data_IF_781686495850
#
_entry.id   IF_781686495850
#
_cell.length_a   1.000
_cell.length_b   1.000
_cell.length_c   1.000
_cell.angle_alpha   90.00
_cell.angle_beta   90.00
_cell.angle_gamma   90.00
#
_symmetry.space_group_name_H-M   'P 1'
#
loop_
_entity.id
_entity.type
_entity.pdbx_description
1 polymer ?
#
# COMPACT_ATOMS: atom_id res chain seq x y z
N UNK A 1 14.75 -37.57 30.40
CA UNK A 1 13.57 -37.10 30.27
C UNK A 1 12.52 -36.17 31.25
N UNK A 2 12.48 -36.36 32.41
CA UNK A 2 11.34 -35.76 33.37
C UNK A 2 12.05 -34.46 33.09
N UNK A 3 12.70 -33.79 33.04
CA UNK A 3 13.08 -32.44 33.07
C UNK A 3 12.61 -31.81 31.80
N UNK A 4 12.61 -32.50 30.58
CA UNK A 4 12.37 -31.91 28.96
C UNK A 4 10.47 -31.87 29.38
N UNK A 5 10.14 -33.21 30.24
CA UNK A 5 8.81 -33.20 30.29
C UNK A 5 7.79 -32.04 30.73
N UNK A 6 8.07 -31.66 32.21
CA UNK A 6 8.06 -30.30 33.55
C UNK A 6 8.34 -29.07 32.29
N UNK A 7 9.32 -28.98 31.60
CA UNK A 7 9.43 -28.15 30.89
C UNK A 7 8.44 -27.23 29.46
N UNK A 8 8.22 -28.77 28.96
CA UNK A 8 6.69 -28.42 27.92
C UNK A 8 5.34 -28.40 29.02
N UNK A 9 5.05 -29.05 29.74
CA UNK A 9 4.07 -28.66 30.58
C UNK A 9 3.85 -27.73 31.35
N UNK A 10 5.27 -26.66 31.55
CA UNK A 10 4.91 -25.70 32.37
C UNK A 10 5.10 -24.07 30.69
N UNK A 11 5.52 -24.62 29.67
CA UNK A 11 5.68 -23.69 29.08
C UNK A 11 4.13 -24.04 27.98
N UNK A 12 3.10 -24.99 27.93
CA UNK A 12 1.75 -25.66 27.50
C UNK A 12 0.80 -24.32 29.04
N UNK A 13 1.75 -24.76 29.82
CA UNK A 13 0.37 -23.74 30.87
C UNK A 13 0.36 -22.40 30.88
N UNK A 14 1.55 -21.85 30.36
CA UNK A 14 1.56 -20.19 30.15
C UNK A 14 1.13 -19.99 28.82
N UNK A 15 0.78 -20.58 27.83
CA UNK A 15 -0.07 -20.67 26.57
C UNK A 15 -1.57 -20.73 26.75
N UNK A 16 -1.97 -21.34 27.49
CA UNK A 16 -3.22 -21.36 27.99
C UNK A 16 -3.88 -20.18 28.98
N UNK A 17 -2.80 -19.61 29.90
CA UNK A 17 -3.04 -18.65 30.31
C UNK A 17 -3.08 -17.19 29.57
N UNK A 18 -2.64 -17.35 28.62
CA UNK A 18 -1.84 -16.27 27.29
C UNK A 18 -3.51 -16.22 26.92
N UNK A 19 -4.05 -17.21 26.27
CA UNK A 19 -5.07 -17.78 25.16
C UNK A 19 -6.01 -17.54 25.89
N UNK A 20 -6.62 -17.83 26.72
CA UNK A 20 -8.09 -17.55 27.62
C UNK A 20 -7.43 -15.92 28.42
N UNK A 21 -7.00 -15.45 28.65
CA UNK A 21 -6.63 -14.42 29.03
C UNK A 21 -6.90 -13.45 27.86
N UNK A 22 -6.23 -13.47 26.93
CA UNK A 22 -6.85 -13.23 25.24
C UNK A 22 -8.03 -12.96 24.99
N UNK A 23 -8.70 -14.27 25.11
CA UNK A 23 -10.10 -14.65 24.59
C UNK A 23 -11.10 -14.01 25.62
N UNK A 24 -10.73 -13.76 26.71
CA UNK A 24 -11.80 -13.02 27.84
C UNK A 24 -11.47 -11.15 27.51
N UNK A 25 -10.42 -11.03 27.00
CA UNK A 25 -10.52 -9.62 26.82
C UNK A 25 -11.04 -9.25 25.47
N UNK A 26 -10.84 -10.04 24.47
CA UNK A 26 -11.59 -9.84 22.92
C UNK A 26 -13.17 -9.89 23.66
N UNK A 27 -13.31 -10.34 24.09
CA UNK A 27 -15.23 -11.04 24.83
C UNK A 27 -15.43 -9.51 25.31
N UNK A 28 -14.41 -8.80 26.67
CA UNK A 28 -14.51 -8.02 27.37
C UNK A 28 -14.91 -6.52 25.93
N UNK A 29 -14.08 -6.63 24.89
CA UNK A 29 -14.41 -5.40 23.99
C UNK A 29 -15.44 -5.34 22.82
N UNK A 30 -15.47 -6.69 22.86
CA UNK A 30 -16.83 -6.98 21.80
C UNK A 30 -18.33 -6.56 22.89
N UNK A 31 -18.39 -6.77 23.74
CA UNK A 31 -19.22 -6.52 24.60
C UNK A 31 -19.33 -5.11 24.67
N UNK A 32 -17.95 -4.25 25.36
CA UNK A 32 -18.33 -3.09 25.52
C UNK A 32 -18.80 -2.27 24.02
N UNK A 33 -17.99 -2.61 22.98
CA UNK A 33 -18.46 -1.90 21.54
C UNK A 33 -19.99 -2.48 21.49
N UNK A 34 -20.32 -2.73 21.86
CA UNK A 34 -21.74 -3.33 22.02
C UNK A 34 -22.75 -2.77 22.48
N UNK A 35 -22.31 -2.14 23.46
CA UNK A 35 -22.92 -1.21 24.44
C UNK A 35 -22.67 0.13 24.10
N UNK A 36 -22.11 0.65 22.87
CA UNK A 36 -21.80 1.52 22.74
C UNK A 36 -20.62 2.17 23.63
N UNK A 37 -20.24 1.76 24.58
CA UNK A 37 -19.55 2.60 25.67
C UNK A 37 -18.07 2.80 25.05
N UNK A 38 -17.57 1.95 24.17
CA UNK A 38 -16.16 2.45 23.60
C UNK A 38 -16.13 2.38 21.81
N UNK A 39 -15.55 3.41 21.75
CA UNK A 39 -15.36 3.36 20.10
C UNK A 39 -13.88 3.24 19.55
N UNK A 40 -13.09 2.06 20.58
CA UNK A 40 -11.97 2.17 19.94
C UNK A 40 -11.44 0.90 19.16
N UNK A 41 -10.67 1.39 18.12
CA UNK A 41 -9.61 0.69 17.50
C UNK A 41 -9.01 -1.01 18.28
N UNK A 42 -9.33 -1.23 19.30
CA UNK A 42 -8.37 -1.53 20.17
C UNK A 42 -8.15 -3.04 19.83
N UNK A 43 -7.73 -3.55 18.17
CA UNK A 43 -7.97 -5.16 18.25
C UNK A 43 -6.98 -5.59 18.02
N UNK A 44 -5.52 -5.07 18.54
CA UNK A 44 -4.40 -5.55 18.84
C UNK A 44 -3.78 -5.84 20.13
N UNK A 45 -5.02 -5.41 21.19
CA UNK A 45 -4.40 -5.31 22.28
C UNK A 45 -4.72 -6.87 23.08
N UNK A 46 -5.63 -7.54 22.76
CA UNK A 46 -5.86 -8.89 23.19
C UNK A 46 -4.21 -9.71 22.57
N UNK A 47 -3.95 -9.61 21.33
CA UNK A 47 -2.86 -10.28 21.09
C UNK A 47 -1.58 -9.80 21.55
N UNK A 48 -1.35 -8.25 21.73
CA UNK A 48 -0.35 -7.58 22.79
C UNK A 48 -0.31 -8.25 24.06
N UNK A 49 -1.24 -8.56 25.18
CA UNK A 49 -1.16 -9.26 26.67
C UNK A 49 -0.74 -10.83 26.15
N UNK A 50 -1.51 -11.41 25.17
CA UNK A 50 -1.25 -13.51 24.74
C UNK A 50 0.12 -13.01 24.57
N UNK A 51 1.40 -12.15 23.90
CA UNK A 51 2.72 -12.06 23.90
C UNK A 51 3.03 -12.04 24.89
N UNK A 52 3.29 -10.45 25.74
CA UNK A 52 3.48 -10.63 26.88
C UNK A 52 3.54 -11.63 27.82
N UNK A 53 2.44 -12.11 28.18
CA UNK A 53 2.19 -13.56 28.96
C UNK A 53 3.49 -15.05 28.38
N UNK A 54 2.93 -15.19 27.03
CA UNK A 54 3.79 -16.15 25.93
C UNK A 54 4.85 -15.97 25.31
N UNK A 55 5.91 -15.17 24.93
CA UNK A 55 6.26 -14.96 24.15
C UNK A 55 6.26 -15.58 23.18
N UNK A 56 5.77 -17.26 23.12
CA UNK A 56 6.22 -18.11 22.12
C UNK A 56 4.77 -18.23 21.52
N UNK A 57 3.79 -17.30 21.58
CA UNK A 57 2.43 -17.67 21.64
C UNK A 57 2.25 -18.15 20.17
N UNK A 58 2.81 -17.38 19.51
CA UNK A 58 2.62 -17.50 17.86
C UNK A 58 2.83 -19.11 17.42
N UNK A 59 3.83 -19.82 17.98
CA UNK A 59 3.81 -21.12 17.98
C UNK A 59 3.22 -21.96 18.40
N UNK A 60 2.20 -21.52 19.08
CA UNK A 60 1.07 -22.65 19.45
C UNK A 60 -0.04 -22.61 19.58
N UNK A 61 -0.47 -21.58 18.90
CA UNK A 61 -1.78 -20.91 18.41
C UNK A 61 -2.64 -21.86 17.14
N UNK A 62 -3.57 -22.00 17.12
CA UNK A 62 -3.38 -22.85 16.06
C UNK A 62 -3.65 -21.78 14.92
N UNK A 63 -3.41 -22.30 13.83
CA UNK A 63 -3.22 -22.04 12.78
C UNK A 63 -3.96 -22.22 11.55
N UNK A 64 -4.23 -21.89 10.33
CA UNK A 64 -4.60 -22.62 8.67
C UNK A 64 -3.65 -22.81 8.65
N UNK A 65 -3.55 -24.37 7.50
CA UNK A 65 -2.39 -24.71 6.73
C UNK A 65 -1.79 -23.79 6.21
N UNK A 66 -2.84 -23.50 5.34
CA UNK A 66 -2.33 -22.28 4.36
C UNK A 66 -2.29 -20.96 5.11
N UNK A 67 -1.02 -20.04 4.95
CA UNK A 67 -0.94 -19.14 5.07
C UNK A 67 -0.06 -17.88 3.69
N UNK A 68 -0.84 -17.05 3.41
CA UNK A 68 -0.69 -16.29 2.50
C UNK A 68 -0.29 -14.50 3.24
N UNK A 69 1.09 -14.33 3.46
CA UNK A 69 1.78 -13.00 3.88
C UNK A 69 1.47 -12.18 2.82
N UNK A 70 1.47 -11.07 2.86
CA UNK A 70 0.96 -9.85 2.18
C UNK A 70 2.29 -8.72 2.66
N UNK A 71 3.14 -7.98 1.85
CA UNK A 71 3.86 -6.90 2.39
C UNK A 71 4.56 -6.33 1.38
N UNK A 72 5.52 -5.52 1.66
CA UNK A 72 5.79 -4.41 0.72
C UNK A 72 5.16 -2.71 1.18
N UNK A 73 6.02 -1.44 0.63
CA UNK A 73 5.36 -0.32 0.86
C UNK A 73 4.25 0.20 0.85
N UNK A 74 3.95 -0.02 -0.53
CA UNK A 74 2.47 0.32 -1.10
C UNK A 74 1.64 -1.16 -1.84
N UNK A 75 0.18 -0.82 -1.74
CA UNK A 75 -0.75 -1.96 -1.97
C UNK A 75 -1.34 -3.09 -1.34
N UNK A 76 -0.72 -3.20 -0.36
CA UNK A 76 -0.67 -4.48 0.84
C UNK A 76 -2.50 -4.59 1.07
N UNK A 77 -2.82 -3.48 1.63
CA UNK A 77 -4.32 -3.67 1.93
C UNK A 77 -5.13 -3.93 0.99
N UNK A 78 -4.98 -3.57 -0.37
CA UNK A 78 -5.55 -3.54 -1.47
C UNK A 78 -5.37 -5.25 -2.02
N UNK A 79 -4.05 -5.22 -1.97
CA UNK A 79 -3.88 -7.65 -2.78
C UNK A 79 -4.51 -7.79 -0.98
N UNK A 80 -4.31 -7.67 -0.26
CA UNK A 80 -5.11 -8.46 0.78
C UNK A 80 -6.97 -8.73 0.80
N UNK A 81 -7.26 -7.40 0.33
CA UNK A 81 -8.78 -7.19 0.17
C UNK A 81 -9.08 -8.14 -1.01
N UNK A 82 -8.31 -7.64 -1.95
CA UNK A 82 -8.43 -8.59 -3.07
C UNK A 82 -8.51 -10.33 -3.20
N UNK A 83 -7.22 -10.98 -2.43
CA UNK A 83 -6.98 -12.21 -2.30
C UNK A 83 -8.03 -12.98 -1.67
N UNK A 84 -8.45 -11.24 -0.30
CA UNK A 84 -9.84 -12.54 0.81
C UNK A 84 -10.97 -12.84 -0.31
N UNK A 85 -11.50 -11.47 -0.73
CA UNK A 85 -12.57 -11.51 -1.67
C UNK A 85 -12.97 -12.60 -2.72
N UNK A 86 -11.23 -12.92 -3.62
CA UNK A 86 -11.68 -13.94 -4.32
C UNK A 86 -11.77 -15.53 -3.55
N UNK A 87 -10.76 -15.36 -2.31
CA UNK A 87 -10.88 -16.77 -1.55
C UNK A 87 -12.34 -17.27 -1.12
N UNK A 88 -13.41 -16.25 -0.50
CA UNK A 88 -13.79 -16.23 -0.10
C UNK A 88 -15.13 -16.25 -1.19
N UNK A 89 -15.23 -15.61 -2.24
CA UNK A 89 -15.85 -16.34 -3.39
C UNK A 89 -15.91 -17.57 -4.03
N UNK A 90 -14.85 -18.20 -3.55
CA UNK A 90 -14.36 -19.58 -3.97
C UNK A 90 -14.82 -20.12 -3.43
N UNK A 91 -15.46 -19.98 -2.08
CA UNK A 91 -15.63 -20.84 -0.92
C UNK A 91 -15.22 -21.40 0.23
N UNK A 92 -13.60 -20.64 0.63
CA UNK A 92 -12.85 -20.84 1.08
C UNK A 92 -13.12 -20.05 2.62
N UNK A 93 -13.26 -20.39 3.68
CA UNK A 93 -13.26 -19.91 5.04
C UNK A 93 -11.66 -19.04 5.12
N UNK A 94 -11.46 -17.40 5.09
CA UNK A 94 -10.63 -16.79 5.51
C UNK A 94 -10.20 -16.48 6.32
N UNK A 95 -9.17 -16.50 7.33
CA UNK A 95 -8.76 -15.51 8.38
C UNK A 95 -7.63 -14.58 8.01
N UNK A 96 -7.96 -13.23 8.60
CA UNK A 96 -7.45 -12.05 8.46
C UNK A 96 -7.09 -10.99 9.42
N UNK A 97 -6.50 -10.37 9.31
CA UNK A 97 -5.53 -9.43 10.11
C UNK A 97 -6.49 -7.75 9.93
N UNK A 98 -7.22 -7.45 8.90
CA UNK A 98 -7.61 -6.37 8.43
C UNK A 98 -8.15 -5.43 9.21
N UNK A 99 -9.45 -5.89 10.65
CA UNK A 99 -9.51 -5.27 11.83
C UNK A 99 -8.50 -4.95 12.77
N UNK A 100 -7.10 -5.70 12.81
CA UNK A 100 -5.64 -5.29 13.78
C UNK A 100 -4.91 -4.62 13.30
N UNK A 101 -3.71 -4.45 13.73
CA UNK A 101 -2.58 -3.89 13.09
C UNK A 101 -1.84 -4.65 12.44
N UNK A 102 -0.86 -4.58 11.32
CA UNK A 102 -0.53 -5.36 10.79
C UNK A 102 1.33 -5.49 11.15
N UNK A 103 1.48 -5.81 12.38
CA UNK A 103 2.09 -6.09 13.76
C UNK A 103 2.49 -7.48 14.06
N UNK A 104 3.38 -7.91 14.91
CA UNK A 104 2.64 -9.38 15.33
C UNK A 104 1.71 -9.23 16.42
N UNK A 105 1.71 -8.08 17.17
CA UNK A 105 0.69 -8.44 18.03
C UNK A 105 -1.44 -8.30 17.51
N UNK A 106 -1.21 -8.19 16.02
CA UNK A 106 -2.63 -7.57 15.61
C UNK A 106 -2.83 -9.34 14.72
N UNK A 107 -1.60 -9.87 14.28
CA UNK A 107 -1.54 -11.01 13.96
C UNK A 107 -1.90 -11.98 15.48
N UNK A 108 -1.02 -11.91 16.02
CA UNK A 108 -1.88 -12.96 17.00
C UNK A 108 -3.35 -13.00 17.84
N UNK A 109 -3.65 -11.38 17.36
CA UNK A 109 -5.11 -11.62 17.95
C UNK A 109 -5.93 -12.05 16.71
N UNK A 110 -5.93 -11.96 15.73
CA UNK A 110 -6.49 -12.49 14.68
C UNK A 110 -6.45 -14.25 14.79
N UNK A 111 -5.61 -14.82 15.25
CA UNK A 111 -5.29 -16.01 15.03
C UNK A 111 -6.21 -16.13 16.55
N UNK A 112 -6.19 -15.85 17.12
CA UNK A 112 -6.93 -15.90 18.97
C UNK A 112 -8.11 -15.55 18.43
N UNK A 113 -8.99 -14.73 17.48
CA UNK A 113 -10.09 -14.39 17.04
C UNK A 113 -10.80 -16.00 16.39
N UNK A 114 -10.05 -16.14 15.35
CA UNK A 114 -10.23 -17.62 14.50
C UNK A 114 -9.87 -18.63 15.31
N UNK A 115 -9.59 -19.12 16.21
CA UNK A 115 -9.61 -20.10 17.16
C UNK A 115 -11.10 -20.67 17.85
N UNK A 116 -11.36 -21.27 18.16
CA UNK A 116 -12.18 -21.88 19.15
C UNK A 116 -11.58 -21.85 20.48
N UNK A 117 -12.75 -22.34 21.65
CA UNK A 117 -11.87 -22.47 22.87
C UNK A 117 -10.98 -23.51 22.97
N UNK A 118 -10.94 -24.61 22.56
CA UNK A 118 -10.09 -25.76 22.50
C UNK A 118 -8.78 -25.61 21.57
N UNK A 119 -8.54 -23.95 21.70
CA UNK A 119 -7.14 -23.75 20.27
C UNK A 119 -7.48 -24.71 19.33
N UNK A 120 -8.82 -24.60 18.29
CA UNK A 120 -8.83 -25.17 16.67
C UNK A 120 -9.00 -24.41 16.05
N UNK A 121 -8.26 -24.45 14.61
CA UNK A 121 -8.99 -22.81 13.64
C UNK A 121 -10.24 -23.40 13.19
N UNK A 122 -11.14 -22.57 12.73
CA UNK A 122 -12.38 -22.95 11.91
C UNK A 122 -12.04 -22.09 10.68
N UNK A 123 -10.59 -22.06 9.99
CA UNK A 123 -10.75 -21.58 8.56
C UNK A 123 -9.73 -22.29 8.04
N UNK A 124 -9.92 -21.85 6.50
CA UNK A 124 -9.06 -22.98 5.47
C UNK A 124 -8.08 -22.42 5.04
N UNK A 125 -7.80 -21.08 5.00
CA UNK A 125 -6.76 -20.29 4.66
C UNK A 125 -6.25 -19.29 5.42
N UNK A 126 -5.07 -18.79 5.75
CA UNK A 126 -4.89 -17.31 6.29
C UNK A 126 -4.47 -16.04 5.14
N UNK A 127 -5.06 -14.68 5.31
CA UNK A 127 -4.80 -13.90 4.37
C UNK A 127 -4.28 -13.07 5.40
N UNK A 128 -2.39 -12.51 5.41
CA UNK A 128 -2.07 -11.29 6.73
C UNK A 128 -1.22 -10.67 5.96
N UNK A 129 -2.07 -9.40 6.18
CA UNK A 129 -0.83 -8.27 6.11
C UNK A 129 0.69 -8.02 6.90
N UNK A 130 1.15 -8.18 6.75
CA UNK A 130 2.74 -8.25 8.04
C UNK A 130 3.00 -6.84 7.00
N UNK A 131 3.20 -5.49 8.61
CA UNK A 131 4.37 -4.67 8.09
C UNK A 131 5.78 -5.35 7.75
N UNK A 132 6.81 -4.48 7.11
CA UNK A 132 7.83 -4.98 6.80
C UNK A 132 8.90 -5.21 7.85
N UNK A 133 8.61 -3.97 8.95
CA UNK A 133 9.52 -4.45 10.07
C UNK A 133 9.33 -5.26 10.69
N UNK A 134 7.93 -5.84 10.99
CA UNK A 134 7.43 -6.86 11.31
C UNK A 134 7.93 -8.19 11.03
N UNK A 135 8.38 -8.03 10.20
CA UNK A 135 8.58 -9.57 9.19
C UNK A 135 9.20 -10.41 10.32
N UNK A 136 10.41 -10.12 11.06
CA UNK A 136 11.44 -10.50 11.64
C UNK A 136 10.79 -10.86 12.77
N UNK A 137 9.42 -10.45 13.84
CA UNK A 137 8.72 -10.84 14.48
C UNK A 137 7.64 -12.16 13.95
N UNK A 138 7.23 -11.65 13.52
CA UNK A 138 6.48 -12.55 12.50
C UNK A 138 6.67 -14.03 12.33
N UNK A 139 7.64 -13.58 11.32
CA UNK A 139 8.18 -15.28 10.63
C UNK A 139 8.99 -16.11 11.64
N UNK A 140 9.78 -15.27 12.65
CA UNK A 140 10.28 -16.60 13.61
C UNK A 140 9.25 -16.87 14.49
N UNK A 141 8.15 -17.11 14.19
CA UNK A 141 6.81 -17.88 15.05
C UNK A 141 5.98 -18.65 13.80
N UNK A 142 5.53 -17.89 12.56
CA UNK A 142 5.19 -18.70 11.30
C UNK A 142 5.79 -18.95 10.37
N UNK A 143 5.61 -19.67 9.55
CA UNK A 143 6.14 -19.76 8.45
C UNK A 143 5.20 -19.98 7.36
N UNK A 144 4.71 -18.33 6.54
CA UNK A 144 3.60 -18.62 5.41
C UNK A 144 4.10 -19.36 4.24
N UNK A 145 2.92 -19.88 3.69
CA UNK A 145 2.86 -20.99 2.69
C UNK A 145 3.14 -19.93 1.37
N UNK A 146 2.96 -18.76 1.12
CA UNK A 146 2.92 -17.50 0.49
C UNK A 146 3.50 -16.21 0.88
N UNK A 147 4.53 -15.97 0.18
CA UNK A 147 4.92 -14.52 0.77
C UNK A 147 4.35 -13.71 -0.39
N UNK A 148 3.33 -12.65 -0.62
CA UNK A 148 3.30 -11.57 -1.99
C UNK A 148 4.11 -10.56 -1.42
N UNK A 149 4.76 -9.97 -2.22
CA UNK A 149 5.67 -8.59 -2.09
C UNK A 149 5.06 -7.60 -2.99
N UNK A 150 4.58 -6.81 -2.87
CA UNK A 150 4.26 -5.63 -3.76
C UNK A 150 5.51 -4.27 -4.73
N UNK A 151 6.39 -4.34 -3.80
CA UNK A 151 7.00 -3.49 -4.03
C UNK A 151 7.89 -2.90 -2.82
N UNK A 152 8.96 -2.57 -3.10
CA UNK A 152 9.54 -1.81 -1.87
C UNK A 152 10.01 -0.04 -2.37
N UNK A 153 9.79 0.83 -1.83
CA UNK A 153 10.28 2.52 -1.54
C UNK A 153 10.69 3.12 -0.52
N UNK A 154 10.94 4.12 -0.88
CA UNK A 154 11.09 5.11 0.83
C UNK A 154 9.76 5.07 0.99
N UNK A 155 9.96 5.12 2.29
CA UNK A 155 8.87 5.26 3.24
C UNK A 155 8.75 6.87 4.16
N UNK A 156 8.38 6.84 5.04
CA UNK A 156 8.83 7.55 5.96
C UNK A 156 9.98 7.36 6.88
N UNK A 157 10.93 8.86 7.01
CA UNK A 157 12.31 8.83 7.68
C UNK A 157 12.59 8.17 8.57
N UNK A 158 11.74 8.14 9.37
CA UNK A 158 11.72 7.65 10.78
C UNK A 158 11.64 5.91 10.66
N UNK A 159 11.32 5.31 9.50
CA UNK A 159 10.83 3.92 9.54
C UNK A 159 11.53 3.45 8.60
N UNK A 160 11.34 3.62 7.26
CA UNK A 160 11.67 3.01 6.44
C UNK A 160 12.19 3.90 5.39
N UNK A 161 13.44 4.99 5.33
CA UNK A 161 14.04 6.04 4.63
C UNK A 161 14.19 5.31 3.84
N UNK A 162 15.10 4.00 3.72
CA UNK A 162 16.03 3.55 2.25
C UNK A 162 15.15 1.98 2.40
N UNK A 163 15.03 1.23 0.74
CA UNK A 163 14.26 0.29 0.36
C UNK A 163 15.13 -0.37 1.23
N UNK A 164 17.03 -0.87 0.36
CA UNK A 164 17.78 -1.55 0.99
C UNK A 164 17.44 -2.51 2.21
N UNK A 165 17.51 -1.28 3.00
CA UNK A 165 17.41 -1.50 4.90
C UNK A 165 15.85 -2.67 4.96
N UNK A 166 15.34 -2.15 4.06
CA UNK A 166 14.00 -2.85 4.42
C UNK A 166 13.91 -4.07 3.86
N UNK A 167 14.40 -4.57 2.42
CA UNK A 167 15.06 -5.56 1.95
C UNK A 167 15.65 -6.91 2.76
N UNK A 168 16.67 -6.51 3.42
CA UNK A 168 17.66 -6.83 4.17
C UNK A 168 16.77 -7.46 5.49
N UNK A 169 15.77 -6.15 6.08
CA UNK A 169 15.02 -6.52 7.15
C UNK A 169 13.94 -8.64 6.55
N UNK A 170 13.23 -7.72 5.71
CA UNK A 170 12.29 -9.37 5.16
C UNK A 170 13.35 -10.46 4.40
N UNK A 171 14.21 -10.04 4.05
CA UNK A 171 15.37 -11.46 3.45
C UNK A 171 15.32 -12.11 4.53
N UNK A 172 16.43 -11.77 5.48
CA UNK A 172 17.32 -11.91 7.02
C UNK A 172 15.55 -12.66 7.65
N UNK A 173 14.70 -12.44 7.29
CA UNK A 173 13.72 -13.39 8.35
C UNK A 173 12.53 -13.69 7.63
N UNK A 174 13.28 -14.10 6.34
CA UNK A 174 12.45 -15.39 5.24
C UNK A 174 12.58 -16.85 5.34
N UNK A 175 11.46 -17.48 5.71
CA UNK A 175 11.94 -18.56 6.06
C UNK A 175 11.98 -19.63 4.96
N UNK A 176 13.08 -20.59 5.12
CA UNK A 176 13.23 -21.39 2.90
C UNK A 176 12.22 -21.41 2.59
N UNK A 177 10.61 -22.25 3.34
CA UNK A 177 10.15 -22.69 2.80
C UNK A 177 8.76 -22.13 1.94
N UNK A 178 9.29 -20.70 2.45
CA UNK A 178 8.19 -19.95 2.18
C UNK A 178 8.18 -19.85 0.58
N UNK A 179 7.53 -20.00 -0.57
CA UNK A 179 7.26 -19.13 -1.62
C UNK A 179 7.41 -18.27 -2.17
N UNK A 180 7.61 -17.52 -3.04
CA UNK A 180 7.71 -16.17 -2.83
C UNK A 180 6.84 -15.53 -4.38
N UNK A 181 5.88 -14.44 -4.16
CA UNK A 181 5.41 -14.08 -5.39
C UNK A 181 6.03 -12.51 -5.64
N UNK A 182 6.76 -12.54 -6.68
CA UNK A 182 7.57 -11.01 -6.46
C UNK A 182 7.33 -10.51 -7.96
N UNK A 183 7.18 -8.99 -7.80
CA UNK A 183 7.28 -8.06 -9.05
C UNK A 183 8.96 -7.88 -9.22
N UNK A 184 9.07 -8.94 -11.16
CA UNK A 184 9.94 -8.31 -11.74
C UNK A 184 10.69 -7.13 -12.59
N UNK A 185 9.99 -6.54 -12.46
CA UNK A 185 9.95 -5.16 -12.72
C UNK A 185 10.29 -4.35 -11.39
N UNK A 186 10.92 -4.45 -9.75
CA UNK A 186 10.50 -4.10 -8.87
C UNK A 186 12.21 -4.53 -8.69
N UNK A 187 13.51 -4.08 -9.12
CA UNK A 187 14.79 -4.65 -8.82
C UNK A 187 15.20 -4.97 -7.52
N UNK A 188 14.29 -3.98 -6.71
CA UNK A 188 14.96 -4.45 -5.00
C UNK A 188 14.26 -5.85 -4.88
N UNK A 189 12.58 -5.75 -4.95
CA UNK A 189 12.45 -7.14 -4.05
C UNK A 189 12.57 -8.89 -5.01
N UNK A 190 12.36 -8.17 -6.50
CA UNK A 190 13.16 -9.21 -7.03
C UNK A 190 14.20 -10.11 -6.78
N UNK A 191 14.79 -9.67 -6.19
CA UNK A 191 16.46 -10.16 -5.35
C UNK A 191 15.73 -10.77 -4.18
N UNK A 192 14.54 -10.62 -3.66
CA UNK A 192 14.10 -11.49 -2.38
C UNK A 192 14.26 -13.19 -2.39
N UNK A 193 14.57 -13.76 -1.51
CA UNK A 193 14.84 -15.17 -1.34
C UNK A 193 16.31 -15.35 -0.99
N UNK A 194 16.57 -16.93 -0.21
CA UNK A 194 17.79 -17.40 -0.10
C UNK A 194 17.63 -18.37 -0.22
N UNK A 195 17.26 -19.06 -1.68
CA UNK A 195 17.02 -20.11 -2.08
C UNK A 195 15.62 -20.69 -2.11
N UNK A 196 14.66 -19.84 -1.57
CA UNK A 196 12.99 -19.92 -2.13
C UNK A 196 12.83 -20.18 -3.22
N UNK A 197 11.50 -20.99 -3.93
CA UNK A 197 11.41 -20.89 -4.94
C UNK A 197 10.18 -19.40 -4.89
N UNK A 198 10.76 -18.96 -5.85
CA UNK A 198 9.76 -17.70 -6.52
C UNK A 198 9.48 -17.99 -7.99
N UNK A 199 7.87 -16.98 -8.29
CA UNK A 199 7.18 -16.46 -9.17
C UNK A 199 7.00 -15.29 -9.12
N UNK A 200 7.50 -15.01 -10.78
CA UNK A 200 7.58 -13.63 -11.13
C UNK A 200 6.43 -13.28 -11.99
N UNK A 201 6.16 -11.96 -11.65
CA UNK A 201 5.50 -10.93 -12.63
C UNK A 201 5.43 -9.82 -12.79
N UNK A 202 5.09 -9.91 -14.03
CA UNK A 202 5.34 -8.57 -14.32
C UNK A 202 4.59 -7.94 -15.53
N UNK A 203 4.43 -6.60 -15.65
CA UNK A 203 3.74 -5.86 -16.97
C UNK A 203 4.58 -5.56 -18.53
N UNK A 204 4.10 -6.28 -19.49
CA UNK A 204 5.02 -5.71 -20.29
C UNK A 204 5.35 -4.25 -20.99
N UNK A 205 6.29 -3.78 -21.91
CA UNK A 205 6.51 -2.37 -22.31
C UNK A 205 5.46 -1.78 -22.56
N UNK A 206 5.06 -0.90 -22.48
CA UNK A 206 3.84 0.32 -22.68
C UNK A 206 4.27 1.26 -23.92
N UNK A 207 3.26 2.00 -24.17
CA UNK A 207 3.70 2.71 -25.10
C UNK A 207 4.28 4.45 -24.18
N UNK A 208 4.01 4.49 -22.90
CA UNK A 208 4.19 5.73 -22.18
C UNK A 208 5.58 5.05 -21.96
N UNK A 209 5.60 4.08 -21.47
CA UNK A 209 7.14 3.91 -20.73
C UNK A 209 8.12 4.21 -21.33
N UNK A 210 9.84 5.10 -20.32
CA UNK A 210 10.83 5.69 -21.15
C UNK A 210 11.96 4.33 -21.13
N UNK A 211 12.65 4.72 -21.65
CA UNK A 211 14.60 4.68 -20.94
C UNK A 211 15.15 4.83 -19.64
N UNK A 212 14.40 6.06 -19.09
CA UNK A 212 15.22 6.76 -18.20
C UNK A 212 13.93 7.48 -17.65
N UNK A 213 13.96 6.67 -16.22
CA UNK A 213 13.28 7.14 -15.32
C UNK A 213 13.81 9.07 -14.95
N UNK A 214 12.16 9.67 -14.91
CA UNK A 214 11.96 11.00 -14.83
C UNK A 214 11.63 11.63 -13.69
N UNK A 215 11.30 10.54 -12.83
CA UNK A 215 11.27 11.02 -11.12
C UNK A 215 12.58 11.24 -10.66
N UNK A 216 12.72 12.02 -9.31
CA UNK A 216 13.87 12.38 -8.83
C UNK A 216 14.34 11.28 -7.67
N UNK A 217 13.81 10.51 -7.27
CA UNK A 217 14.21 9.12 -6.89
C UNK A 217 14.15 8.28 -7.65
N UNK A 218 15.58 7.46 -7.95
CA UNK A 218 15.52 6.08 -8.29
C UNK A 218 16.64 5.17 -8.00
N UNK A 219 16.38 4.30 -6.87
CA UNK A 219 16.83 3.71 -5.75
C UNK A 219 17.85 2.45 -6.37
N UNK A 220 17.44 2.06 -7.83
CA UNK A 220 18.43 0.99 -8.40
C UNK A 220 18.91 2.03 -10.12
N UNK A 221 19.82 2.83 -9.30
CA UNK A 221 20.77 3.27 -10.93
C UNK A 221 22.39 2.17 -11.17
N UNK A 222 22.66 2.13 -9.50
CA UNK A 222 23.56 1.10 -10.06
C UNK A 222 23.19 -0.82 -9.77
N UNK A 223 24.09 -1.33 -10.61
CA UNK A 223 24.42 -2.72 -10.28
C UNK A 223 24.60 -3.34 -8.79
N UNK A 224 23.71 -4.24 -8.42
CA UNK A 224 24.52 -4.43 -6.63
C UNK A 224 25.62 -5.88 -7.25
N UNK A 225 25.57 -6.66 -7.95
CA UNK A 225 27.01 -7.15 -8.01
C UNK A 225 28.11 -6.71 -8.20
N UNK A 226 28.35 -5.28 -9.68
CA UNK A 226 29.73 -4.75 -9.97
C UNK A 226 29.73 -3.31 -9.76
N UNK A 227 28.20 -2.76 -9.93
CA UNK A 227 28.28 -1.76 -9.30
C UNK A 227 27.88 -0.41 -10.52
N UNK A 228 28.33 -1.06 -11.93
CA UNK A 228 28.19 -0.53 -13.00
C UNK A 228 26.82 0.07 -13.00
N UNK A 229 26.76 1.02 -13.70
CA UNK A 229 25.42 1.95 -13.75
C UNK A 229 24.64 0.89 -14.82
N UNK A 230 23.05 0.79 -14.34
CA UNK A 230 22.12 -0.03 -14.82
C UNK A 230 21.55 0.33 -16.40
N UNK A 231 21.44 0.15 -17.26
CA UNK A 231 20.62 0.13 -18.55
C UNK A 231 18.82 -0.31 -18.18
N UNK A 232 17.68 0.52 -18.80
CA UNK A 232 16.65 0.06 -18.55
C UNK A 232 15.71 -0.55 -20.36
N UNK A 233 15.37 -1.59 -20.18
CA UNK A 233 14.73 -1.63 -21.63
C UNK A 233 13.12 -0.56 -21.12
N UNK A 234 12.91 -0.36 -20.23
CA UNK A 234 11.93 0.16 -20.11
C UNK A 234 11.81 0.84 -18.75
N UNK A 235 11.60 1.68 -18.08
CA UNK A 235 11.05 2.48 -16.73
C UNK A 235 10.00 2.97 -16.84
N UNK A 236 8.61 2.78 -15.94
CA UNK A 236 7.94 3.39 -15.76
C UNK A 236 7.67 4.28 -14.81
N UNK A 237 8.35 3.86 -13.71
CA UNK A 237 7.87 5.34 -12.42
C UNK A 237 9.34 4.42 -11.06
N UNK A 238 9.88 6.14 -10.82
CA UNK A 238 10.98 5.78 -10.09
C UNK A 238 12.20 4.58 -10.55
N UNK A 239 12.15 3.31 -9.92
CA UNK A 239 13.21 2.21 -10.44
C UNK A 239 12.20 1.01 -10.82
N UNK A 240 10.90 0.92 -11.18
CA UNK A 240 9.82 0.27 -11.13
C UNK A 240 10.02 -0.21 -13.55
N UNK A 241 10.67 -1.20 -13.40
CA UNK A 241 10.93 -1.80 -14.65
C UNK A 241 11.88 -2.38 -15.41
N UNK A 242 12.51 -2.75 -16.82
CA UNK A 242 12.87 -3.76 -16.61
C UNK A 242 14.50 -3.30 -16.94
N UNK A 243 14.73 -4.13 -16.03
CA UNK A 243 16.88 -3.32 -16.23
C UNK A 243 17.61 -4.90 -16.81
N UNK A 244 19.06 -4.30 -16.89
CA UNK A 244 19.96 -5.32 -16.88
C UNK A 244 21.46 -4.37 -16.73
N UNK A 245 22.39 -5.10 -16.28
CA UNK A 245 23.89 -4.67 -15.93
C UNK A 245 24.54 -4.77 -17.68
N UNK A 246 25.21 -3.51 -18.29
CA UNK A 246 25.75 -3.98 -19.27
C UNK A 246 27.07 -4.48 -19.33
N UNK A 247 27.62 -4.82 -18.41
CA UNK A 247 28.62 -5.59 -17.56
C UNK A 247 28.97 -6.49 -17.04
N UNK A 248 27.69 -7.04 -16.20
CA UNK A 248 27.70 -8.71 -15.59
C UNK A 248 26.44 -9.29 -15.77
N UNK A 249 25.98 -10.45 -15.50
CA UNK A 249 25.00 -11.07 -16.15
C UNK A 249 23.48 -10.33 -14.81
N UNK A 250 23.33 -9.15 -14.70
CA UNK A 250 22.21 -9.00 -13.40
C UNK A 250 21.43 -8.64 -14.32
N UNK A 251 20.46 -8.67 -14.07
CA UNK A 251 18.81 -8.40 -14.74
C UNK A 251 17.86 -8.79 -14.82
N UNK A 252 16.70 -8.05 -14.68
CA UNK A 252 15.31 -8.19 -14.19
C UNK A 252 14.98 -9.97 -14.61
N UNK A 253 14.40 -10.58 -13.49
CA UNK A 253 13.90 -11.80 -13.74
C UNK A 253 13.40 -12.22 -14.67
N UNK A 254 13.08 -12.55 -15.84
CA UNK A 254 11.86 -13.50 -16.38
C UNK A 254 10.56 -13.49 -16.22
N UNK A 255 9.07 -13.02 -16.01
CA UNK A 255 8.28 -13.34 -15.42
C UNK A 255 7.48 -14.30 -16.23
N UNK A 256 7.00 -14.91 -15.20
CA UNK A 256 5.81 -16.41 -15.27
C UNK A 256 4.79 -15.86 -15.56
N UNK A 257 4.21 -14.79 -15.10
CA UNK A 257 2.92 -13.90 -15.43
C UNK A 257 3.35 -12.92 -15.90
N UNK A 258 3.12 -12.48 -17.13
CA UNK A 258 3.03 -11.60 -17.95
C UNK A 258 1.68 -10.74 -18.40
N UNK A 259 1.83 -9.56 -17.98
CA UNK A 259 0.54 -8.83 -18.55
C UNK A 259 0.76 -8.48 -20.30
N UNK A 260 0.52 -8.85 -21.08
CA UNK A 260 1.09 -8.51 -22.84
C UNK A 260 0.02 -7.38 -23.01
N UNK A 261 -1.16 -7.27 -22.76
CA UNK A 261 -2.10 -6.70 -23.06
C UNK A 261 -3.01 -5.56 -22.19
N UNK A 262 -3.15 -4.66 -22.15
CA UNK A 262 -4.36 -3.65 -21.38
C UNK A 262 -5.29 -2.89 -22.07
N UNK A 263 -6.74 -3.49 -22.01
CA UNK A 263 -7.28 -2.66 -22.80
C UNK A 263 -8.56 -1.97 -21.63
N UNK A 264 -7.79 -0.21 -21.59
CA UNK A 264 -8.77 0.29 -21.11
C UNK A 264 -10.09 0.75 -21.24
N UNK A 265 -10.39 0.54 -22.97
CA UNK A 265 -11.55 1.10 -23.33
C UNK A 265 -12.60 0.08 -22.83
N UNK A 266 -12.24 -1.59 -22.98
CA UNK A 266 -13.42 -2.66 -22.54
C UNK A 266 -12.96 -3.33 -21.32
N UNK A 267 -12.39 -2.48 -20.72
CA UNK A 267 -11.79 -3.05 -19.23
C UNK A 267 -11.52 -4.38 -19.30
N UNK A 268 -10.12 -4.50 -19.45
CA UNK A 268 -9.56 -6.08 -20.26
C UNK A 268 -8.02 -6.19 -20.13
N UNK A 269 -7.47 -7.35 -19.61
CA UNK A 269 -6.47 -7.31 -19.16
C UNK A 269 -5.81 -8.96 -19.47
N UNK A 270 -5.10 -8.46 -20.44
CA UNK A 270 -4.89 -10.27 -20.76
C UNK A 270 -3.14 -10.24 -20.24
N UNK A 271 -2.94 -11.60 -19.57
CA UNK A 271 -2.13 -11.93 -18.89
C UNK A 271 -1.43 -13.32 -19.74
N UNK A 272 -0.22 -13.89 -19.62
CA UNK A 272 0.55 -14.62 -20.23
C UNK A 272 0.72 -15.30 -19.01
N UNK A 273 0.55 -16.95 -19.15
CA UNK A 273 1.03 -17.64 -18.17
C UNK A 273 1.17 -19.32 -18.82
N UNK A 274 2.43 -19.99 -18.38
CA UNK A 274 2.81 -21.05 -19.25
C UNK A 274 2.51 -21.18 -20.99
N UNK A 275 2.49 -20.15 -21.61
CA UNK A 275 2.42 -20.28 -22.76
C UNK A 275 0.66 -19.91 -23.30
N UNK A 276 0.07 -19.74 -22.20
CA UNK A 276 -1.55 -19.87 -22.47
C UNK A 276 -1.71 -17.74 -22.32
N UNK A 277 -2.41 -17.28 -23.29
CA UNK A 277 -2.96 -16.14 -22.86
C UNK A 277 -4.70 -15.97 -22.26
N UNK A 278 -4.76 -15.31 -21.25
CA UNK A 278 -5.89 -15.43 -20.37
C UNK A 278 -6.68 -14.00 -20.30
N UNK A 279 -7.91 -13.52 -20.37
CA UNK A 279 -8.14 -12.19 -20.37
C UNK A 279 -8.73 -12.27 -19.13
N UNK A 280 -8.73 -11.06 -18.46
CA UNK A 280 -9.57 -10.70 -16.99
C UNK A 280 -10.06 -9.75 -16.99
N UNK A 281 -11.09 -8.98 -16.30
CA UNK A 281 -11.45 -7.73 -16.21
C UNK A 281 -10.38 -6.95 -15.14
N UNK A 282 -10.33 -6.04 -15.83
CA UNK A 282 -9.46 -4.47 -15.57
C UNK A 282 -10.04 -3.55 -14.33
N UNK A 283 -9.95 -4.05 -13.06
CA UNK A 283 -10.30 -3.60 -12.13
C UNK A 283 -10.20 -2.02 -11.98
N UNK A 284 -8.94 -1.97 -11.98
CA UNK A 284 -8.50 -0.07 -11.97
C UNK A 284 -7.47 0.25 -13.14
N UNK A 285 -8.13 1.47 -13.84
CA UNK A 285 -6.82 2.23 -14.72
C UNK A 285 -5.31 2.59 -14.13
N UNK A 286 -5.33 2.68 -13.05
CA UNK A 286 -4.16 3.17 -11.78
C UNK A 286 -3.05 1.46 -12.56
N UNK A 287 -1.71 1.92 -13.26
CA UNK A 287 -0.81 1.14 -13.30
C UNK A 287 0.01 0.66 -11.80
N UNK A 288 -0.53 0.89 -10.81
CA UNK A 288 -0.25 0.80 -9.26
C UNK A 288 -1.33 -0.64 -8.64
N UNK A 289 -2.33 -0.30 -9.37
CA UNK A 289 -3.46 -1.34 -9.62
C UNK A 289 -3.27 -2.48 -9.98
N UNK A 290 -3.22 -2.58 -11.31
CA UNK A 290 -2.71 -3.31 -12.27
C UNK A 290 -2.09 -4.12 -11.97
N UNK A 291 -0.44 -3.76 -10.84
CA UNK A 291 0.41 -4.45 -10.60
C UNK A 291 -0.49 -5.22 -9.57
N UNK A 292 -0.97 -4.54 -8.65
CA UNK A 292 -1.83 -5.33 -7.28
C UNK A 292 -2.70 -6.21 -8.15
N UNK A 293 -3.93 -5.88 -8.75
CA UNK A 293 -4.02 -7.24 -9.39
C UNK A 293 -3.33 -8.59 -10.05
N UNK A 294 -2.25 -8.00 -11.15
CA UNK A 294 -1.51 -8.65 -11.55
C UNK A 294 -0.92 -9.98 -10.10
N UNK A 295 -0.76 -9.60 -8.98
CA UNK A 295 0.67 -9.83 -7.83
C UNK A 295 -1.09 -10.63 -7.35
N UNK A 296 -2.43 -10.72 -7.32
CA UNK A 296 -3.63 -11.24 -6.53
C UNK A 296 -4.05 -12.19 -7.64
N UNK A 297 -3.76 -12.31 -9.07
CA UNK A 297 -3.95 -13.30 -9.93
C UNK A 297 -2.97 -14.65 -9.78
N UNK A 298 -1.50 -14.00 -9.83
CA UNK A 298 -0.82 -14.94 -9.42
C UNK A 298 -0.50 -15.63 -8.77
N UNK A 299 -1.36 -15.07 -7.36
CA UNK A 299 -1.04 -15.51 -5.84
C UNK A 299 -2.14 -16.76 -6.23
N UNK A 300 -3.04 -16.23 -6.70
CA UNK A 300 -4.41 -17.40 -6.65
C UNK A 300 -4.07 -18.25 -7.63
N UNK A 301 -3.62 -18.58 -8.69
CA UNK A 301 -2.95 -19.42 -9.41
C UNK A 301 -2.10 -20.50 -8.95
N UNK A 302 -1.01 -20.01 -8.15
CA UNK A 302 -0.26 -20.57 -7.56
C UNK A 302 -0.93 -21.39 -6.47
N UNK A 303 -2.03 -20.73 -5.74
CA UNK A 303 -2.89 -21.70 -4.47
C UNK A 303 -3.27 -22.55 -4.89
N UNK A 304 -4.05 -22.68 -6.48
CA UNK A 304 -4.33 -23.63 -6.84
C UNK A 304 -6.17 -23.47 -7.39
N UNK A 305 -6.39 -22.17 -7.25
CA UNK A 305 -7.77 -21.53 -7.79
C UNK A 305 -7.69 -21.62 -9.64
N UNK A 306 -8.30 -22.15 -10.38
CA UNK A 306 -9.16 -22.02 -11.75
C UNK A 306 -9.14 -20.63 -12.39
N UNK A 307 -8.66 -20.76 -13.46
CA UNK A 307 -8.69 -19.02 -14.50
C UNK A 307 -10.57 -19.00 -14.24
N UNK A 308 -11.41 -19.48 -14.56
CA UNK A 308 -12.70 -19.71 -14.46
C UNK A 308 -13.26 -18.79 -12.91
N UNK A 309 -12.31 -20.06 -11.87
CA UNK A 309 -12.78 -18.87 -10.42
C UNK A 309 -12.18 -17.83 -10.11
N UNK A 310 -10.86 -17.46 -10.51
CA UNK A 310 -10.36 -16.00 -10.41
C UNK A 310 -10.97 -15.01 -11.51
N UNK A 311 -11.64 -15.15 -12.45
CA UNK A 311 -12.72 -14.49 -13.26
C UNK A 311 -14.01 -13.97 -12.73
N UNK A 312 -14.45 -15.30 -12.39
CA UNK A 312 -15.62 -14.67 -10.82
C UNK A 312 -15.44 -13.87 -10.03
N UNK A 313 -14.23 -14.47 -9.27
CA UNK A 313 -14.01 -13.18 -8.41
C UNK A 313 -13.85 -11.76 -8.85
N UNK A 314 -12.92 -11.58 -9.69
CA UNK A 314 -13.02 -10.33 -10.00
C UNK A 314 -14.16 -9.84 -11.09
N UNK A 315 -14.98 -10.03 -11.47
CA UNK A 315 -16.22 -9.91 -12.06
C UNK A 315 -17.42 -8.87 -10.79
N UNK A 316 -16.78 -9.35 -9.65
CA UNK A 316 -17.55 -8.75 -8.36
C UNK A 316 -17.08 -7.72 -7.95
N UNK A 317 -15.24 -7.95 -7.74
CA UNK A 317 -14.90 -7.18 -6.93
C UNK A 317 -14.79 -5.59 -7.87
N UNK A 318 -15.10 -4.45 -6.76
CA UNK A 318 -14.35 -3.21 -7.68
C UNK A 318 -13.23 -2.56 -6.25
N UNK A 319 -11.94 -1.42 -6.71
CA UNK A 319 -11.15 -1.54 -5.97
C UNK A 319 -12.15 -0.61 -5.19
N UNK A 320 -12.73 -0.25 -4.08
CA UNK A 320 -13.21 1.35 -3.78
C UNK A 320 -11.96 1.71 -3.29
N UNK A 321 -11.77 2.80 -4.16
CA UNK A 321 -11.10 4.15 -4.29
C UNK A 321 -11.43 4.60 -3.32
N UNK A 322 -11.16 4.20 -1.80
CA UNK A 322 -11.41 4.97 -0.62
C UNK A 322 -10.61 6.04 -0.51
N UNK A 323 -9.64 6.33 -1.50
CA UNK A 323 -8.89 7.91 -1.42
C UNK A 323 -8.95 8.41 -2.45
N UNK A 324 -10.23 8.86 -3.44
CA UNK A 324 -10.73 9.28 -4.17
C UNK A 324 -11.82 9.49 -4.27
N UNK A 325 -11.85 11.02 -4.38
CA UNK A 325 -14.13 11.55 -4.02
C UNK A 325 -14.10 12.30 -5.37
N UNK A 326 -14.71 12.42 -6.06
CA UNK A 326 -14.85 13.72 -7.45
C UNK A 326 -16.58 14.11 -7.22
N UNK A 327 -16.52 15.23 -7.54
CA UNK A 327 -18.16 16.15 -7.48
C UNK A 327 -17.67 16.98 -8.50
N UNK A 328 -19.02 17.09 -9.12
CA UNK A 328 -18.44 18.26 -10.66
C UNK A 328 -20.32 19.54 -9.72
N UNK A 329 -19.74 20.23 -9.90
CA UNK A 329 -20.66 21.54 -9.37
C UNK A 329 -20.76 22.96 -10.06
N UNK A 330 -21.47 23.10 -10.93
CA UNK A 330 -21.76 23.87 -11.81
C UNK A 330 -20.54 24.03 -13.21
N UNK A 331 -20.66 22.61 -13.76
CA UNK A 331 -19.11 22.01 -14.29
C UNK A 331 -17.56 22.38 -14.22
N UNK A 332 -17.53 22.74 -12.43
CA UNK A 332 -16.54 22.56 -12.33
C UNK A 332 -16.24 21.03 -11.63
N UNK A 333 -14.97 20.46 -11.80
CA UNK A 333 -14.89 19.31 -11.26
C UNK A 333 -14.06 18.92 -9.74
N UNK A 334 -14.73 18.92 -8.84
CA UNK A 334 -13.59 18.90 -7.67
C UNK A 334 -13.32 17.17 -7.16
N UNK A 335 -12.07 17.35 -7.21
CA UNK A 335 -11.25 16.06 -6.97
C UNK A 335 -11.02 15.91 -5.42
N UNK A 336 -11.24 15.06 -4.59
CA UNK A 336 -10.19 15.08 -3.17
C UNK A 336 -9.35 13.80 -3.19
N UNK A 337 -8.08 13.96 -3.21
CA UNK A 337 -7.20 12.64 -3.57
C UNK A 337 -5.92 12.78 -2.32
N UNK A 338 -6.44 11.48 -1.87
CA UNK A 338 -5.27 10.88 -1.12
C UNK A 338 -3.80 10.92 -1.35
N UNK A 339 -2.90 12.06 -1.12
CA UNK A 339 -1.86 12.00 -1.14
C UNK A 339 -0.55 11.28 -0.68
N UNK A 340 -1.43 11.00 0.54
CA UNK A 340 -0.32 9.92 1.67
C UNK A 340 0.90 10.62 1.95
N UNK A 341 1.11 11.88 2.53
CA UNK A 341 1.79 12.86 3.10
C UNK A 341 2.86 12.00 3.51
N UNK A 342 4.33 12.03 3.67
CA UNK A 342 5.26 11.22 4.34
C UNK A 342 5.97 10.39 3.51
N UNK A 343 5.02 9.79 2.74
CA UNK A 343 5.88 8.58 1.21
C UNK A 343 5.88 9.19 0.14
N UNK A 344 6.98 9.68 -0.48
CA UNK A 344 7.66 10.29 -1.51
C UNK A 344 6.78 9.63 -2.87
N UNK A 345 6.85 8.64 -3.02
CA UNK A 345 6.30 7.87 -4.12
C UNK A 345 5.07 8.14 -4.31
N UNK A 346 3.95 7.68 -3.04
CA UNK A 346 2.46 7.62 -3.53
C UNK A 346 2.11 9.19 -3.60
N UNK A 347 2.86 10.23 -2.92
CA UNK A 347 3.09 11.70 -3.48
C UNK A 347 2.94 12.16 -4.68
N UNK A 348 4.37 11.55 -5.24
CA UNK A 348 4.79 11.90 -6.66
C UNK A 348 3.49 11.27 -7.54
N UNK A 349 3.17 9.96 -7.47
CA UNK A 349 2.36 9.16 -8.23
C UNK A 349 0.93 10.23 -8.38
N UNK A 350 0.56 10.99 -6.97
CA UNK A 350 -0.93 11.43 -7.30
C UNK A 350 -0.37 13.15 -8.01
N UNK A 351 0.84 13.61 -7.57
CA UNK A 351 1.44 14.59 -8.54
C UNK A 351 1.15 14.38 -10.00
N UNK A 352 1.78 13.23 -10.48
CA UNK A 352 1.46 12.74 -12.03
C UNK A 352 0.20 12.71 -12.32
N UNK A 353 -0.30 12.03 -11.50
CA UNK A 353 -2.02 11.75 -11.85
C UNK A 353 -2.62 13.19 -12.22
N UNK A 354 -2.58 14.22 -11.52
CA UNK A 354 -2.83 15.45 -11.69
C UNK A 354 -2.48 16.13 -12.87
N UNK A 355 -0.64 15.87 -13.03
CA UNK A 355 -0.34 16.65 -14.43
C UNK A 355 -1.19 15.98 -15.50
N UNK A 356 -1.17 14.60 -15.74
CA UNK A 356 -1.36 14.03 -16.76
C UNK A 356 -3.63 14.07 -16.84
N UNK A 357 -4.29 14.56 -16.37
CA UNK A 357 -5.20 15.00 -16.32
C UNK A 357 -6.00 15.98 -17.53
N UNK A 358 -7.19 16.09 -18.19
CA UNK A 358 -7.07 17.03 -18.99
C UNK A 358 -7.67 17.99 -18.42
N UNK A 359 -7.60 19.37 -19.06
CA UNK A 359 -7.76 20.29 -19.14
C UNK A 359 -7.41 21.35 -17.93
N UNK A 360 -7.64 22.53 -17.77
CA UNK A 360 -6.75 23.76 -16.74
C UNK A 360 -6.90 23.22 -14.79
N UNK A 361 -6.05 23.27 -14.57
CA UNK A 361 -6.13 22.53 -13.09
C UNK A 361 -5.72 23.86 -11.74
N UNK A 362 -6.41 23.97 -10.70
CA UNK A 362 -6.05 24.60 -9.68
C UNK A 362 -5.75 23.53 -8.48
N UNK A 363 -4.75 23.50 -7.96
CA UNK A 363 -4.46 22.14 -7.09
C UNK A 363 -4.23 22.59 -5.73
N UNK A 364 -4.27 22.04 -5.02
CA UNK A 364 -4.88 22.46 -3.49
C UNK A 364 -3.86 21.60 -2.19
N UNK A 365 -2.99 21.98 -1.55
CA UNK A 365 -1.64 21.37 -1.00
C UNK A 365 -2.24 21.30 0.50
N UNK A 366 -2.70 19.99 0.91
CA UNK A 366 -3.09 20.15 2.68
C UNK A 366 -1.98 18.74 3.20
N UNK A 367 -0.82 19.08 3.14
CA UNK A 367 -0.66 17.85 3.19
C UNK A 367 0.76 18.01 4.46
N UNK A 368 0.79 17.57 5.54
CA UNK A 368 1.21 18.20 6.83
C UNK A 368 2.93 17.27 7.40
N UNK A 369 3.14 17.55 8.62
CA UNK A 369 4.10 16.40 9.02
C UNK A 369 3.67 16.39 10.08
N UNK A 370 2.22 15.69 10.20
CA UNK A 370 1.51 14.88 11.38
C UNK A 370 2.41 13.41 11.12
N UNK A 371 2.54 12.70 11.86
CA UNK A 371 3.44 11.41 11.95
C UNK A 371 2.94 10.66 12.62
N UNK A 372 1.81 10.54 13.27
CA UNK A 372 0.36 9.99 13.93
C UNK A 372 -0.47 10.93 14.38
N UNK A 373 -1.31 9.91 15.55
CA UNK A 373 -2.57 11.70 15.65
C UNK A 373 -2.35 12.14 16.81
N UNK A 374 -0.93 11.73 17.51
CA UNK A 374 -0.88 12.23 18.32
C UNK A 374 0.31 13.05 18.17
N UNK A 375 1.31 12.77 17.47
CA UNK A 375 2.77 13.61 16.72
C UNK A 375 2.66 14.56 16.29
N UNK A 376 3.17 15.97 16.18
CA UNK A 376 2.96 16.94 14.86
C UNK A 376 4.39 17.23 14.48
N UNK A 377 5.23 16.90 14.81
CA UNK A 377 6.49 17.54 14.61
C UNK A 377 7.67 16.52 13.79
N UNK A 378 6.97 15.83 12.88
CA UNK A 378 8.35 15.28 12.07
C UNK A 378 9.10 16.04 10.92
N UNK A 379 10.25 15.41 10.64
CA UNK A 379 10.48 16.08 9.70
C UNK A 379 10.49 15.97 7.97
N UNK A 380 10.36 17.20 7.67
CA UNK A 380 9.97 17.75 6.18
C UNK A 380 10.94 17.25 5.14
N UNK A 381 11.66 16.49 5.41
CA UNK A 381 12.68 16.34 4.54
C UNK A 381 12.59 15.07 3.33
N UNK A 382 11.08 14.69 3.74
CA UNK A 382 10.26 13.77 2.44
C UNK A 382 10.22 14.48 1.09
N UNK A 383 9.79 16.03 1.64
CA UNK A 383 9.69 16.58 -0.11
C UNK A 383 10.74 16.68 -1.06
N UNK A 384 11.99 16.49 -0.07
CA UNK A 384 12.77 16.49 -1.56
C UNK A 384 13.29 15.32 -2.10
N UNK A 385 12.35 14.04 -1.70
CA UNK A 385 12.17 12.93 -2.49
C UNK A 385 10.68 13.04 -3.10
N UNK A 386 10.06 13.85 -3.28
CA UNK A 386 8.72 14.03 -3.82
C UNK A 386 8.98 14.93 -4.92
N UNK A 387 8.14 14.36 -6.42
CA UNK A 387 8.19 15.27 -7.73
C UNK A 387 7.45 15.81 -7.76
N UNK A 388 7.59 16.66 -7.26
CA UNK A 388 6.46 18.04 -6.98
C UNK A 388 6.75 18.91 -8.39
N UNK A 389 8.13 18.49 -9.03
CA UNK A 389 8.43 18.86 -10.61
C UNK A 389 7.21 18.57 -11.40
N UNK A 390 6.24 17.65 -11.23
CA UNK A 390 4.83 17.41 -11.92
C UNK A 390 4.25 18.59 -12.08
N UNK A 391 3.95 19.01 -11.15
CA UNK A 391 2.78 20.71 -11.07
C UNK A 391 3.71 21.51 -11.31
N UNK A 392 4.42 21.45 -11.73
CA UNK A 392 4.89 23.01 -12.82
C UNK A 392 4.74 22.34 -14.10
N UNK A 393 3.72 22.23 -14.70
CA UNK A 393 3.17 22.04 -15.71
C UNK A 393 2.62 23.65 -16.09
N UNK A 394 2.27 23.75 -17.58
CA UNK A 394 1.26 24.75 -18.37
C UNK A 394 -0.07 25.04 -17.85
N UNK A 395 -1.24 23.63 -17.88
CA UNK A 395 -2.28 23.28 -17.31
C UNK A 395 -2.52 23.37 -16.01
N UNK A 396 -1.51 23.84 -14.86
CA UNK A 396 -1.64 24.30 -13.68
C UNK A 396 -1.74 25.76 -13.54
N UNK A 397 -2.85 26.53 -13.09
CA UNK A 397 -3.23 27.81 -12.96
C UNK A 397 -2.45 28.51 -11.76
N UNK A 398 -2.83 27.20 -10.67
CA UNK A 398 -2.27 27.81 -9.60
C UNK A 398 -2.50 26.74 -8.45
N UNK A 399 -1.29 26.67 -7.91
CA UNK A 399 -1.32 25.83 -6.35
C UNK A 399 -1.54 26.60 -4.91
N UNK A 400 -2.61 26.35 -4.50
CA UNK A 400 -2.61 27.11 -3.10
C UNK A 400 -2.29 26.21 -2.21
N UNK A 401 -1.32 25.99 -1.27
CA UNK A 401 -0.94 25.54 -0.12
C UNK A 401 -1.70 25.82 0.97
N UNK A 402 -1.96 25.03 1.81
CA UNK A 402 -2.87 25.17 3.12
C UNK A 402 -2.13 24.78 4.13
N UNK A 403 -2.09 25.17 5.42
CA UNK A 403 -1.72 24.69 6.66
C UNK A 403 -0.47 24.85 7.37
N UNK A 404 0.21 24.80 8.68
CA UNK A 404 1.30 25.07 9.78
C UNK A 404 2.23 25.03 8.67
N UNK A 405 2.71 24.08 7.85
CA UNK A 405 4.23 24.03 7.16
C UNK A 405 3.87 24.65 5.43
N UNK A 406 2.92 25.24 5.53
CA UNK A 406 3.12 26.17 4.03
C UNK A 406 4.04 26.98 3.76
N UNK A 407 4.81 26.93 3.86
CA UNK A 407 6.20 27.95 3.86
C UNK A 407 7.60 26.90 3.66
N UNK A 408 7.34 25.75 3.83
CA UNK A 408 8.01 24.28 3.40
C UNK A 408 8.14 23.85 2.23
N UNK A 409 6.48 24.04 1.77
CA UNK A 409 6.07 23.58 0.65
C UNK A 409 6.02 24.99 -0.38
N UNK A 410 6.46 25.77 0.11
CA UNK A 410 6.26 27.21 -0.92
C UNK A 410 7.59 26.98 -1.45
N UNK A 411 8.58 26.85 -0.36
CA UNK A 411 10.13 27.15 -0.79
C UNK A 411 10.52 25.37 -1.89
N UNK A 412 9.72 24.58 -1.56
CA UNK A 412 9.86 23.54 -2.71
C UNK A 412 9.36 23.25 -3.54
N UNK A 413 8.16 23.83 -3.77
CA UNK A 413 7.42 24.25 -5.01
C UNK A 413 7.76 25.16 -5.72
N UNK A 414 8.98 26.53 -5.12
CA UNK A 414 9.79 27.12 -5.87
C UNK A 414 11.03 26.32 -6.21
N UNK A 415 11.83 25.56 -5.78
CA UNK A 415 12.92 24.63 -6.26
C UNK A 415 12.38 23.88 -7.24
N UNK A 416 11.24 23.12 -7.35
CA UNK A 416 10.59 22.67 -8.51
C UNK A 416 10.42 22.78 -9.65
N UNK A 417 10.30 24.33 -9.67
CA UNK A 417 10.33 25.62 -10.70
C UNK A 417 8.81 25.97 -11.13
N UNK A 418 8.40 25.90 -9.96
CA UNK A 418 6.74 26.41 -10.20
C UNK A 418 6.95 27.56 -9.86
N UNK A 419 6.51 28.35 -11.24
CA UNK A 419 6.51 30.36 -11.02
C UNK A 419 5.82 30.57 -9.77
N UNK A 420 6.42 31.62 -9.05
CA UNK A 420 5.61 32.06 -8.10
C UNK A 420 4.60 32.74 -7.72
N UNK A 421 3.95 33.64 -9.34
CA UNK A 421 3.00 34.22 -9.29
C UNK A 421 1.61 33.09 -9.25
N UNK A 422 2.26 31.34 -9.49
CA UNK A 422 0.84 30.41 -9.46
C UNK A 422 0.73 29.99 -7.91
N UNK A 423 1.71 30.30 -7.04
CA UNK A 423 1.90 29.93 -5.83
C UNK A 423 1.23 30.75 -4.88
N UNK A 424 0.07 30.17 -3.83
CA UNK A 424 -0.21 31.14 -2.72
C UNK A 424 -0.50 30.15 -1.56
N UNK A 425 0.24 30.86 -0.61
CA UNK A 425 0.03 29.88 0.56
C UNK A 425 -0.87 30.82 1.89
N UNK A 426 -1.16 29.50 2.73
CA UNK A 426 -1.98 30.29 3.79
C UNK A 426 -1.88 29.46 5.13
N UNK A 427 -1.49 29.81 6.48
CA UNK A 427 -1.46 28.56 7.48
C UNK A 427 -2.72 29.03 7.90
N UNK A 428 -4.22 29.52 8.32
CA UNK A 428 -5.52 29.37 8.42
C UNK A 428 -6.41 28.52 7.60
N UNK A 429 -6.45 27.38 7.75
CA UNK A 429 -6.90 26.27 6.99
C UNK A 429 -8.39 26.47 6.75
N UNK A 430 -9.41 27.49 7.48
CA UNK A 430 -10.51 28.08 7.05
C UNK A 430 -10.34 28.88 5.70
N UNK A 431 -9.41 29.59 5.36
CA UNK A 431 -9.20 30.52 4.02
C UNK A 431 -8.73 29.25 3.25
N UNK A 432 -8.25 28.39 3.08
CA UNK A 432 -7.70 27.71 1.99
C UNK A 432 -9.03 27.94 0.74
N UNK A 433 -10.31 27.76 0.53
CA UNK A 433 -10.35 27.58 -0.21
C UNK A 433 -10.82 28.72 -1.10
N UNK A 434 -10.71 30.21 0.06
CA UNK A 434 -10.79 31.59 -0.36
C UNK A 434 -9.41 31.88 -1.17
N UNK A 435 -8.80 30.96 -1.07
CA UNK A 435 -7.21 31.44 -2.40
C UNK A 435 -7.91 30.87 -3.84
N UNK A 436 -8.53 29.81 -3.72
CA UNK A 436 -9.26 29.56 -5.57
C UNK A 436 -9.46 30.21 -6.14
N UNK A 437 -9.20 30.43 -7.69
CA UNK A 437 -9.93 32.02 -8.51
C UNK A 437 -10.95 31.08 -8.95
N UNK A 438 -11.60 29.48 -9.06
CA UNK A 438 -13.07 29.10 -9.27
C UNK A 438 -13.54 29.61 -10.57
N UNK A 439 -12.38 29.34 -11.69
CA UNK A 439 -12.58 30.09 -13.23
C UNK A 439 -13.35 28.47 -13.84
N UNK A 440 -14.68 28.51 -14.33
CA UNK A 440 -15.00 27.69 -14.96
C UNK A 440 -14.36 27.22 -16.22
N UNK A 441 -14.69 25.84 -16.04
CA UNK A 441 -13.27 25.16 -17.28
C UNK A 441 -12.20 25.12 -16.58
N UNK A 442 -11.83 24.93 -14.97
CA UNK A 442 -10.50 24.84 -14.37
C UNK A 442 -11.01 24.01 -13.31
N UNK A 443 -10.53 22.52 -13.12
CA UNK A 443 -10.63 22.01 -11.97
C UNK A 443 -10.35 21.67 -11.00
N UNK A 444 -10.39 21.45 -9.85
CA UNK A 444 -10.23 22.03 -8.92
C UNK A 444 -9.57 20.27 -7.56
N UNK A 445 -8.40 20.68 -7.41
CA UNK A 445 -7.52 18.76 -7.07
C UNK A 445 -7.26 18.95 -4.95
N UNK A 446 -7.79 18.56 -4.62
CA UNK A 446 -7.31 19.09 -3.26
C UNK A 446 -6.39 17.37 -2.85
N UNK A 447 -5.31 17.72 -2.62
CA UNK A 447 -4.50 16.15 -2.96
C UNK A 447 -3.89 16.55 -0.55
N UNK A 448 -4.31 15.41 -0.18
CA UNK A 448 -4.67 15.70 1.30
C UNK A 448 -3.61 14.49 1.84
N UNK A 449 -3.26 14.56 3.06
CA UNK A 449 -2.68 13.49 4.32
C UNK A 449 -3.64 12.28 4.80
N UNK A 450 -3.37 11.55 5.34
CA UNK A 450 -4.40 10.75 5.81
C UNK A 450 -4.88 11.44 7.11
N UNK A 451 -4.51 12.09 8.01
CA UNK A 451 -4.66 13.06 8.86
C UNK A 451 -5.37 13.84 9.08
N UNK A 452 -5.77 14.37 7.49
CA UNK A 452 -5.85 15.18 7.18
C UNK A 452 -7.80 15.15 6.27
N UNK A 453 -8.29 14.29 6.18
CA UNK A 453 -8.87 14.15 5.43
C UNK A 453 -10.55 14.83 5.62
N UNK A 454 -10.86 14.89 7.31
CA UNK A 454 -11.95 15.60 7.42
C UNK A 454 -11.45 17.24 7.01
N UNK A 455 -10.49 17.72 7.49
CA UNK A 455 -9.78 19.07 6.76
C UNK A 455 -9.95 18.93 5.02
N UNK A 456 -9.74 17.83 4.35
CA UNK A 456 -10.47 18.41 2.93
C UNK A 456 -11.60 17.97 2.64
N UNK A 457 -12.36 17.46 3.07
CA UNK A 457 -14.18 17.66 3.17
C UNK A 457 -14.61 18.83 3.64
N UNK A 458 -14.26 19.42 4.69
CA UNK A 458 -14.31 20.90 4.91
C UNK A 458 -14.06 22.14 3.54
N UNK A 459 -12.95 21.77 3.10
CA UNK A 459 -12.40 22.97 2.06
C UNK A 459 -13.98 22.20 1.13
N UNK A 460 -13.86 21.35 0.87
CA UNK A 460 -14.38 20.66 -0.51
C UNK A 460 -15.98 20.88 -0.34
N UNK A 461 -16.37 21.12 0.59
CA UNK A 461 -17.62 21.76 1.14
C UNK A 461 -17.67 23.43 0.95
N UNK A 462 -16.65 24.06 1.61
CA UNK A 462 -16.11 25.72 1.62
C UNK A 462 -16.77 25.61 0.02
N UNK A 463 -15.78 25.56 -1.03
CA UNK A 463 -15.88 25.32 -3.00
C UNK A 463 -16.73 24.85 -3.12
N UNK A 464 -17.46 24.17 -2.65
CA UNK A 464 -18.99 23.61 -2.96
C UNK A 464 -20.03 24.63 -2.79
N UNK A 465 -20.08 25.55 -1.62
CA UNK A 465 -20.68 26.65 -1.03
C UNK A 465 -20.48 28.07 -2.04
N UNK A 466 -19.42 28.37 -2.54
CA UNK A 466 -19.09 29.48 -3.15
C UNK A 466 -19.53 29.60 -4.36
N UNK A 467 -19.09 28.05 -4.98
CA UNK A 467 -19.83 27.66 -6.57
C UNK A 467 -21.32 28.28 -6.24
N UNK A 468 -22.13 27.63 -5.59
CA UNK A 468 -23.11 27.41 -5.41
C UNK A 468 -23.71 28.92 -4.65
N UNK A 469 -22.82 29.99 -4.68
CA UNK A 469 -23.13 31.05 -4.46
C UNK A 469 -23.12 31.89 -5.47
N UNK A 470 -22.53 31.52 -6.54
CA UNK A 470 -22.12 32.45 -7.83
C UNK A 470 -21.27 33.05 -7.99
N UNK A 471 -20.20 32.60 -7.04
CA UNK A 471 -18.49 33.56 -7.09
C UNK A 471 -17.78 32.73 -8.53
N UNK A 472 -18.03 31.28 -8.79
CA UNK A 472 -17.81 31.22 -9.91
C UNK A 472 -17.80 31.84 -11.35
N UNK A 473 -16.07 32.64 -11.22
CA UNK A 473 -15.96 33.59 -12.69
C UNK A 473 -16.08 32.64 -13.73
N UNK A 474 -16.73 33.30 -14.63
CA UNK A 474 -16.77 33.03 -16.53
C UNK A 474 -15.94 33.07 -17.03
#
# INVERSE_FOLDING_TARGET
MQKKKQQGEKTMFKFYIAFYTAKFIMFGIKLLKRLKIVKCKASFFPGKVALKIDKDFLTKVSKPKEIIAVTGTNGKTTVCNLLIGALESSGKKVLDNRLGANINSGVASAFIAGSTLTNKTKYDVAVLEVDERSSIKVYSYITPTYLVCTNLFRDSIKRNAHPEFIFNIINGALPKETKLILNSDDLIISRLGNGNKAVYFAIDKLPTDKTESVNIINDMRVCPKCHTKLKYNYVRYHHIGNAYCPNCDFKSPEADFRVSNIDFENRKLTIEHNGEANSYNLISDSIFNIYNELAVISALTEIGLTEEQIKNAFEKEKIVESRYQEKTVDGIKIVSHLAKGQNPVACSCVCDYVKNEKGKKEVVLVLFDRYDAKETSESMVWLYDCDFEFLNDESIDRVVIGGPRSEDFYLRLLIAGVPREKLVFTKNTEKIADCLSLNKGTDIYILYDIYNGELADDIREHIEKRIAGGEANA
#
